data_IF_898706897756
#
_entry.id   IF_898706897756
#
_cell.length_a   1.000
_cell.length_b   1.000
_cell.length_c   1.000
_cell.angle_alpha   90.00
_cell.angle_beta   90.00
_cell.angle_gamma   90.00
#
_symmetry.space_group_name_H-M   'P 1'
#
loop_
_entity.id
_entity.type
_entity.pdbx_description
1 polymer ?
#
# COMPACT_ATOMS: atom_id res chain seq x y z
N UNK A 1 -37.43 -36.88 7.97
CA UNK A 1 -38.23 -38.12 7.32
C UNK A 1 -38.28 -37.72 6.04
N UNK A 2 -36.75 -38.06 5.26
CA UNK A 2 -36.14 -39.47 5.60
C UNK A 2 -34.60 -39.74 5.45
N UNK A 3 -33.88 -40.92 6.25
CA UNK A 3 -32.56 -41.08 5.75
C UNK A 3 -32.53 -41.87 5.23
N UNK A 4 -31.07 -42.40 4.29
CA UNK A 4 -30.83 -43.34 3.90
C UNK A 4 -29.13 -42.96 3.30
N UNK A 5 -28.04 -43.54 4.24
CA UNK A 5 -27.16 -44.61 4.31
C UNK A 5 -27.15 -45.19 2.86
N UNK A 6 -25.50 -45.30 2.89
CA UNK A 6 -24.63 -45.66 3.08
C UNK A 6 -23.01 -46.35 2.16
N UNK A 7 -22.14 -46.81 3.18
CA UNK A 7 -20.91 -46.88 3.08
C UNK A 7 -19.87 -46.58 2.09
N UNK A 8 -18.86 -46.08 2.02
CA UNK A 8 -17.61 -46.84 2.89
C UNK A 8 -16.57 -47.54 1.37
N UNK A 9 -15.44 -47.13 1.45
CA UNK A 9 -14.29 -48.27 0.98
C UNK A 9 -13.21 -47.25 1.30
N UNK A 10 -12.40 -48.10 2.37
CA UNK A 10 -11.21 -47.57 2.79
C UNK A 10 -9.85 -48.49 1.78
N UNK A 11 -9.16 -47.67 1.49
CA UNK A 11 -7.36 -48.62 1.57
C UNK A 11 -6.44 -47.71 0.44
N UNK A 12 -5.59 -47.83 0.20
CA UNK A 12 -4.61 -47.53 0.91
C UNK A 12 -3.22 -47.08 0.03
N UNK A 13 -2.07 -47.22 0.96
CA UNK A 13 -0.65 -46.97 0.01
C UNK A 13 -0.10 -45.19 -0.27
N UNK A 14 1.05 -44.78 -0.04
CA UNK A 14 2.22 -45.90 0.71
C UNK A 14 3.28 -44.52 1.21
N UNK A 15 3.58 -44.83 2.67
CA UNK A 15 4.51 -43.10 3.07
C UNK A 15 5.99 -43.83 2.54
N UNK A 16 6.44 -43.02 1.92
CA UNK A 16 7.78 -43.10 1.31
C UNK A 16 8.97 -42.12 2.24
N UNK A 17 9.14 -43.09 3.50
CA UNK A 17 10.20 -42.57 4.34
C UNK A 17 11.90 -42.83 3.14
N UNK A 18 12.09 -41.93 3.15
CA UNK A 18 13.71 -41.53 3.01
C UNK A 18 14.84 -41.18 4.02
N UNK A 19 15.88 -41.80 4.33
CA UNK A 19 16.82 -41.38 5.44
C UNK A 19 18.13 -40.93 4.36
N UNK A 20 18.99 -39.96 5.55
CA UNK A 20 20.23 -39.83 5.58
C UNK A 20 20.78 -38.62 4.92
N UNK A 21 21.08 -37.77 5.53
CA UNK A 21 22.71 -37.62 5.37
C UNK A 21 22.64 -36.31 6.39
N UNK A 22 23.36 -36.73 7.55
CA UNK A 22 24.38 -36.50 8.58
C UNK A 22 25.87 -35.85 8.12
N UNK A 23 25.93 -34.52 8.12
CA UNK A 23 27.21 -34.36 7.80
C UNK A 23 27.47 -33.03 8.63
N UNK A 24 27.71 -33.28 9.96
CA UNK A 24 28.33 -32.09 11.31
C UNK A 24 29.59 -33.40 11.16
N UNK A 25 30.88 -33.00 11.13
CA UNK A 25 32.25 -33.07 11.65
C UNK A 25 33.31 -31.80 11.73
N UNK A 26 34.17 -32.11 12.43
CA UNK A 26 34.23 -30.86 13.39
C UNK A 26 35.74 -30.21 13.68
N UNK A 27 36.57 -29.26 13.64
CA UNK A 27 37.90 -29.06 14.72
C UNK A 27 38.12 -27.59 14.84
N UNK A 28 37.95 -26.92 16.26
CA UNK A 28 38.56 -27.45 17.07
C UNK A 28 39.91 -26.06 16.50
N UNK A 29 39.93 -25.21 17.63
CA UNK A 29 41.10 -24.60 18.19
C UNK A 29 41.96 -23.17 17.62
N UNK A 30 42.39 -22.28 18.19
CA UNK A 30 42.88 -21.88 19.23
C UNK A 30 43.20 -20.39 19.59
N UNK A 31 43.12 -19.97 20.60
CA UNK A 31 43.89 -18.46 21.16
C UNK A 31 43.59 -17.10 21.32
N UNK A 32 42.90 -16.83 22.37
CA UNK A 32 43.50 -15.14 22.57
C UNK A 32 44.34 -14.57 22.07
N UNK A 33 43.95 -13.45 22.33
CA UNK A 33 44.73 -12.19 22.30
C UNK A 33 44.25 -10.68 22.24
N UNK A 34 44.53 -10.23 23.56
CA UNK A 34 44.08 -8.95 24.21
C UNK A 34 44.45 -8.21 23.46
N UNK A 35 43.47 -6.57 23.15
CA UNK A 35 44.71 -5.63 23.28
C UNK A 35 43.04 -4.23 23.23
N UNK A 36 43.36 -3.49 24.38
CA UNK A 36 42.73 -2.44 24.43
C UNK A 36 42.00 -1.53 24.19
N UNK A 37 41.07 -0.44 24.72
CA UNK A 37 39.83 -0.35 24.40
C UNK A 37 40.10 1.14 23.69
N UNK A 38 39.61 1.43 22.62
CA UNK A 38 39.59 2.91 21.95
C UNK A 38 37.93 3.51 21.91
N UNK A 39 38.41 4.85 23.06
CA UNK A 39 37.31 5.63 23.03
C UNK A 39 36.33 5.96 21.45
N UNK A 40 35.11 5.92 21.92
CA UNK A 40 34.32 6.63 20.71
C UNK A 40 33.78 7.57 21.95
N UNK A 41 33.66 8.77 21.22
CA UNK A 41 33.48 9.81 21.59
C UNK A 41 31.84 9.97 21.76
N UNK A 42 31.88 10.94 23.07
CA UNK A 42 30.20 11.17 23.83
C UNK A 42 29.24 11.26 22.48
N UNK A 43 27.93 10.16 21.81
CA UNK A 43 26.98 10.77 21.50
C UNK A 43 26.44 11.92 21.58
N UNK A 44 26.53 13.20 21.36
CA UNK A 44 25.45 14.22 21.01
C UNK A 44 23.78 13.42 20.82
N UNK A 45 22.94 13.56 21.90
CA UNK A 45 21.92 13.34 21.93
C UNK A 45 21.16 14.60 21.20
N UNK A 46 20.68 13.94 20.32
CA UNK A 46 19.73 14.73 18.99
C UNK A 46 18.90 14.82 19.99
N UNK A 47 18.74 15.87 20.20
CA UNK A 47 17.38 16.73 20.91
C UNK A 47 16.32 16.36 19.69
N UNK A 48 15.37 15.76 19.87
CA UNK A 48 13.99 15.16 19.20
C UNK A 48 13.68 16.80 19.48
N UNK A 49 13.66 17.48 17.76
CA UNK A 49 12.23 18.49 17.58
C UNK A 49 11.38 17.83 17.69
N UNK A 50 10.40 18.03 18.42
CA UNK A 50 8.79 17.91 18.18
C UNK A 50 8.75 17.88 16.76
N UNK A 51 8.07 17.06 16.20
CA UNK A 51 7.87 17.45 14.82
C UNK A 51 6.84 18.16 14.41
N UNK A 52 6.29 19.40 14.14
CA UNK A 52 4.91 19.91 13.41
C UNK A 52 3.92 18.78 12.74
N UNK A 53 2.88 18.86 13.43
CA UNK A 53 1.67 17.89 12.38
C UNK A 53 2.05 18.30 11.13
N UNK A 54 2.01 17.04 10.51
CA UNK A 54 2.24 16.94 9.41
C UNK A 54 1.13 17.61 8.63
N UNK A 55 1.69 18.08 7.36
CA UNK A 55 0.30 19.20 6.82
C UNK A 55 0.07 18.45 5.17
N UNK A 56 -0.79 18.94 4.48
CA UNK A 56 -1.02 18.52 2.75
C UNK A 56 0.65 19.46 2.06
N UNK A 57 0.73 18.72 1.34
CA UNK A 57 1.81 19.62 0.37
C UNK A 57 1.24 20.48 -0.27
N UNK A 58 1.99 21.91 -0.83
CA UNK A 58 1.15 22.66 -1.12
C UNK A 58 1.18 22.73 -2.49
N UNK A 59 -0.19 23.41 -3.20
CA UNK A 59 -0.76 22.51 -4.33
C UNK A 59 -1.63 21.17 -4.33
N UNK A 60 -1.68 20.73 -3.22
CA UNK A 60 -2.46 19.72 -3.06
C UNK A 60 -3.79 19.96 -3.23
N UNK A 61 -4.73 19.21 -3.84
CA UNK A 61 -6.28 19.77 -4.40
C UNK A 61 -7.22 18.69 -3.08
N UNK A 62 -7.73 19.61 -2.65
CA UNK A 62 -8.81 18.95 -1.35
C UNK A 62 -10.03 18.34 -2.34
N UNK A 63 -10.17 17.02 -2.03
CA UNK A 63 -11.26 15.93 -2.48
C UNK A 63 -11.86 15.46 -0.87
N UNK A 64 -13.12 15.91 -0.60
CA UNK A 64 -14.25 15.61 0.00
C UNK A 64 -14.62 14.48 -0.11
N UNK A 65 -14.98 13.53 0.48
CA UNK A 65 -15.38 12.15 0.64
C UNK A 65 -16.58 11.91 1.70
N UNK A 66 -16.83 11.23 1.74
CA UNK A 66 -18.55 10.23 2.49
C UNK A 66 -17.86 10.39 3.48
N UNK A 67 -18.71 10.60 4.54
CA UNK A 67 -18.20 10.49 6.29
C UNK A 67 -17.28 11.71 6.96
N UNK A 68 -17.42 12.93 6.09
CA UNK A 68 -16.62 13.80 6.21
C UNK A 68 -15.08 13.76 6.01
N UNK A 69 -14.88 12.71 5.60
CA UNK A 69 -13.15 12.31 5.56
C UNK A 69 -13.22 13.20 4.27
N UNK A 70 -11.77 13.44 4.39
CA UNK A 70 -10.99 14.68 3.78
C UNK A 70 -9.60 14.21 3.39
N UNK A 71 -9.39 14.00 1.84
CA UNK A 71 -8.08 13.94 1.20
C UNK A 71 -7.73 14.93 0.26
N UNK A 72 -6.01 14.90 0.56
CA UNK A 72 -5.84 15.72 -0.66
C UNK A 72 -4.78 15.03 -1.31
N UNK A 73 -4.94 15.47 -2.79
CA UNK A 73 -3.66 15.07 -4.01
C UNK A 73 -3.34 15.96 -4.60
N UNK A 74 -1.56 15.60 -4.59
CA UNK A 74 -1.17 16.57 -5.88
C UNK A 74 -0.49 15.80 -6.77
N UNK A 75 -0.53 16.28 -7.36
CA UNK A 75 0.11 15.84 -8.83
C UNK A 75 -0.81 15.71 -10.23
N UNK A 76 -0.12 15.20 -11.54
CA UNK A 76 -1.25 15.52 -12.47
C UNK A 76 -1.90 14.23 -12.86
N UNK A 77 -3.11 13.91 -12.73
CA UNK A 77 -3.12 12.38 -13.08
C UNK A 77 -3.72 11.93 -14.20
N UNK A 78 -3.56 12.62 -15.36
CA UNK A 78 -3.15 12.28 -16.90
C UNK A 78 -2.08 11.92 -17.09
N UNK A 79 -0.96 12.40 -16.38
CA UNK A 79 0.47 12.30 -16.77
C UNK A 79 1.46 11.56 -15.72
N UNK A 80 1.29 11.66 -14.27
CA UNK A 80 2.41 11.64 -13.07
C UNK A 80 1.94 9.75 -13.34
N UNK A 81 3.32 9.47 -12.99
CA UNK A 81 3.56 8.18 -12.94
C UNK A 81 3.28 8.00 -11.03
N UNK A 82 3.72 8.97 -10.74
CA UNK A 82 3.78 8.69 -9.10
C UNK A 82 2.75 9.81 -8.63
N UNK A 83 1.66 9.98 -7.85
CA UNK A 83 0.88 10.44 -7.48
C UNK A 83 1.37 10.99 -5.48
N UNK A 84 1.03 12.26 -4.99
CA UNK A 84 1.46 12.29 -3.89
C UNK A 84 0.40 12.39 -3.01
N UNK A 85 0.02 11.79 -2.24
CA UNK A 85 -1.86 11.75 -1.13
C UNK A 85 -1.48 11.98 -0.22
N UNK A 86 -2.15 13.06 0.74
CA UNK A 86 -2.35 13.18 2.41
C UNK A 86 -3.45 12.55 2.72
N UNK A 87 -3.33 11.70 3.44
CA UNK A 87 -4.51 10.80 4.49
C UNK A 87 -3.89 10.89 5.83
N UNK A 88 -4.66 11.18 6.74
CA UNK A 88 -4.56 11.48 7.90
C UNK A 88 -3.16 11.24 8.61
N UNK A 89 -2.56 12.48 8.10
CA UNK A 89 -1.22 13.17 8.82
C UNK A 89 -0.40 12.43 8.35
N UNK A 90 -0.37 11.82 6.85
CA UNK A 90 0.79 11.87 6.07
C UNK A 90 0.35 11.97 4.88
N UNK A 91 1.77 12.03 4.40
CA UNK A 91 1.83 11.76 2.42
C UNK A 91 2.89 10.42 2.38
N UNK A 92 1.76 10.15 1.09
CA UNK A 92 1.97 8.59 0.75
C UNK A 92 2.28 9.05 -1.27
N UNK A 93 3.49 8.52 -1.50
CA UNK A 93 3.63 8.35 -2.64
C UNK A 93 3.47 7.01 -3.58
N UNK A 94 1.93 7.46 -4.12
CA UNK A 94 1.64 6.04 -4.96
C UNK A 94 1.85 5.92 -6.35
N UNK A 95 2.53 4.83 -6.77
CA UNK A 95 2.75 4.87 -8.22
C UNK A 95 1.53 4.20 -8.95
N UNK A 96 1.69 5.06 -10.42
CA UNK A 96 0.52 4.21 -10.80
C UNK A 96 0.21 3.07 -11.17
N UNK A 97 -0.66 2.40 -11.58
CA UNK A 97 -0.89 0.65 -11.67
C UNK A 97 -1.35 1.01 -12.96
N UNK A 98 -1.10 -0.10 -14.02
CA UNK A 98 -1.78 -0.68 -15.24
C UNK A 98 -3.24 -1.38 -14.92
N UNK A 99 -4.29 -0.61 -15.46
CA UNK A 99 -6.28 -1.11 -15.44
C UNK A 99 -6.15 -1.61 -16.51
N UNK A 100 -7.26 -2.44 -16.68
CA UNK A 100 -7.73 -3.10 -17.72
C UNK A 100 -9.39 -2.42 -17.91
N UNK A 101 -9.37 -1.68 -16.95
CA UNK A 101 -10.67 -1.25 -16.52
C UNK A 101 -11.08 0.09 -16.79
N UNK A 102 -9.61 1.08 -17.08
CA UNK A 102 -9.98 2.57 -17.66
C UNK A 102 -10.36 3.11 -15.94
N UNK A 103 -10.14 2.52 -15.12
CA UNK A 103 -9.92 3.38 -13.56
C UNK A 103 -8.67 3.70 -13.46
N UNK A 104 -8.27 5.09 -13.38
CA UNK A 104 -6.98 5.53 -12.85
C UNK A 104 -6.67 4.71 -11.29
N UNK A 105 -5.95 3.87 -11.19
CA UNK A 105 -5.19 3.11 -9.83
C UNK A 105 -3.81 3.98 -9.68
N UNK A 106 -3.99 3.96 -8.13
CA UNK A 106 -2.28 4.39 -7.74
C UNK A 106 -2.19 3.40 -6.40
N UNK A 107 -0.96 2.87 -6.70
CA UNK A 107 -1.11 1.98 -5.57
C UNK A 107 0.40 1.59 -4.39
N UNK A 108 0.60 1.81 -3.70
CA UNK A 108 2.06 1.74 -2.83
C UNK A 108 1.90 0.50 -2.18
N UNK A 109 2.82 -0.35 -2.84
CA UNK A 109 3.08 -2.00 -1.80
C UNK A 109 3.67 -1.53 -0.50
N UNK A 110 4.52 -0.81 -0.25
CA UNK A 110 5.32 -0.22 0.90
C UNK A 110 4.57 0.19 1.64
N UNK A 111 3.52 1.09 1.93
CA UNK A 111 2.54 1.71 2.48
C UNK A 111 0.94 0.90 2.80
N UNK A 112 0.71 0.13 1.64
CA UNK A 112 -0.87 -0.61 1.67
C UNK A 112 -1.69 0.19 0.82
N UNK A 113 -1.91 1.58 0.70
CA UNK A 113 -2.51 2.70 0.41
C UNK A 113 -3.27 2.15 -1.00
N UNK A 114 -4.60 2.20 -1.91
CA UNK A 114 -4.72 2.17 -3.24
C UNK A 114 -5.84 2.86 -3.54
N UNK A 115 -5.53 3.89 -4.13
CA UNK A 115 -6.32 4.83 -4.57
C UNK A 115 -6.77 4.61 -6.01
N UNK A 116 -8.63 4.01 -5.89
CA UNK A 116 -9.14 4.27 -7.51
C UNK A 116 -9.53 5.75 -7.91
N UNK A 117 -8.82 6.18 -8.54
CA UNK A 117 -10.03 7.14 -9.34
C UNK A 117 -11.06 6.78 -10.31
N UNK A 118 -12.58 7.42 -10.19
CA UNK A 118 -12.72 6.83 -11.36
C UNK A 118 -13.59 8.45 -12.02
N UNK A 119 -14.20 8.56 -13.16
CA UNK A 119 -14.53 10.02 -14.04
C UNK A 119 -15.13 10.72 -12.88
N UNK A 120 -16.02 10.16 -11.92
CA UNK A 120 -17.07 11.40 -11.14
C UNK A 120 -16.78 11.00 -9.22
N UNK A 121 -15.82 10.16 -9.36
CA UNK A 121 -15.00 9.81 -7.86
C UNK A 121 -13.97 9.24 -7.51
N UNK A 122 -13.65 9.35 -6.40
CA UNK A 122 -12.44 8.26 -5.76
C UNK A 122 -12.51 7.69 -4.74
N UNK A 123 -12.08 6.51 -4.61
CA UNK A 123 -11.89 5.74 -3.18
C UNK A 123 -10.39 5.33 -3.06
N UNK A 124 -10.62 5.33 -1.59
CA UNK A 124 -9.09 4.86 -0.87
C UNK A 124 -9.55 3.71 -0.02
N UNK A 125 -8.46 2.77 -0.35
CA UNK A 125 -8.31 1.42 0.49
C UNK A 125 -6.82 1.21 1.08
N UNK A 126 -6.63 0.39 2.00
CA UNK A 126 -5.73 0.04 2.60
C UNK A 126 -5.51 -1.63 1.91
N UNK A 127 -4.23 -2.37 1.94
CA UNK A 127 -4.42 -3.60 2.01
C UNK A 127 -4.07 -4.40 3.24
N UNK A 128 -3.88 -3.26 4.30
CA UNK A 128 -3.17 -3.78 5.34
C UNK A 128 -4.44 -4.99 6.27
N UNK A 129 -4.24 -5.36 7.11
CA UNK A 129 -4.42 -5.86 8.07
C UNK A 129 -6.04 -6.50 7.70
N UNK A 130 -5.82 -7.21 6.45
CA UNK A 130 -7.21 -8.13 5.69
C UNK A 130 -7.89 -6.98 4.52
N UNK A 131 -7.66 -5.72 4.87
CA UNK A 131 -8.15 -4.61 3.23
C UNK A 131 -9.50 -4.31 3.82
N UNK A 132 -9.03 -2.75 3.75
CA UNK A 132 -10.73 -2.22 4.03
C UNK A 132 -10.52 -0.61 3.12
N UNK A 133 -12.05 -0.32 3.07
CA UNK A 133 -11.90 0.70 2.19
C UNK A 133 -12.15 1.71 4.11
N UNK A 134 -11.46 2.79 3.37
CA UNK A 134 -10.96 4.08 4.34
C UNK A 134 -11.77 5.18 3.60
N UNK A 135 -11.96 5.39 2.32
CA UNK A 135 -12.64 6.97 2.14
C UNK A 135 -13.15 6.27 0.83
N UNK A 136 -14.45 6.76 0.90
CA UNK A 136 -15.81 6.83 -0.36
C UNK A 136 -16.08 7.98 -1.06
N UNK A 137 -16.76 7.87 -2.24
CA UNK A 137 -17.52 8.89 -2.68
C UNK A 137 -16.61 10.47 -2.48
N UNK A 138 -15.12 10.20 -2.90
CA UNK A 138 -14.08 11.23 -3.00
C UNK A 138 -14.62 12.08 -3.83
N UNK A 139 -14.78 13.33 -3.57
CA UNK A 139 -14.37 14.23 -5.18
C UNK A 139 -14.42 15.73 -4.92
N UNK A 140 -13.55 16.70 -5.73
CA UNK A 140 -13.17 18.09 -5.89
C UNK A 140 -14.50 18.46 -5.67
N UNK A 141 -14.46 19.87 -5.54
CA UNK A 141 -15.33 21.14 -5.36
C UNK A 141 -16.32 21.37 -7.07
N UNK A 142 -15.26 21.36 -7.63
CA UNK A 142 -15.56 21.24 -9.24
C UNK A 142 -16.39 20.02 -9.82
N UNK A 143 -16.01 18.58 -8.90
CA UNK A 143 -16.99 17.08 -9.65
C UNK A 143 -18.44 17.86 -8.98
N UNK A 144 -18.58 18.38 -7.69
CA UNK A 144 -19.71 18.39 -6.91
C UNK A 144 -20.58 19.18 -7.90
N UNK A 145 -19.56 20.66 -7.67
CA UNK A 145 -20.78 21.59 -8.29
C UNK A 145 -20.95 21.71 -9.40
N UNK A 146 -20.18 21.25 -10.32
CA UNK A 146 -20.31 21.82 -11.52
C UNK A 146 -19.78 20.44 -12.69
N UNK A 147 -19.88 19.67 -12.17
CA UNK A 147 -20.80 18.14 -12.46
C UNK A 147 -19.19 17.88 -13.44
N UNK A 148 -17.93 18.40 -13.26
CA UNK A 148 -16.80 18.36 -14.23
C UNK A 148 -16.25 16.91 -13.52
N UNK A 149 -15.30 16.29 -14.61
CA UNK A 149 -14.88 14.79 -14.79
C UNK A 149 -13.44 14.81 -13.71
N UNK A 150 -13.09 14.05 -12.89
CA UNK A 150 -12.06 14.14 -12.28
C UNK A 150 -11.18 14.14 -13.59
N UNK A 151 -9.53 14.24 -13.30
CA UNK A 151 -8.55 14.52 -14.43
C UNK A 151 -7.94 13.21 -14.78
N UNK A 152 -8.36 12.40 -15.17
CA UNK A 152 -8.09 10.81 -15.50
C UNK A 152 -7.35 10.49 -16.76
N UNK A 153 -6.54 9.80 -16.99
CA UNK A 153 -6.11 9.20 -18.40
C UNK A 153 -7.17 8.83 -19.03
N UNK A 154 -8.14 8.26 -18.77
CA UNK A 154 -9.29 8.03 -19.33
C UNK A 154 -9.98 9.04 -20.09
N UNK A 155 -10.72 9.77 -19.25
CA UNK A 155 -11.25 10.95 -19.14
C UNK A 155 -10.41 11.85 -20.84
N UNK A 156 -9.05 11.37 -20.73
CA UNK A 156 -8.47 12.48 -22.36
C UNK A 156 -8.84 11.26 -23.06
N UNK A 157 -8.43 10.14 -22.90
CA UNK A 157 -8.44 9.16 -23.98
C UNK A 157 -10.33 9.48 -24.82
N UNK A 158 -11.07 9.39 -24.04
CA UNK A 158 -12.68 10.11 -24.51
C UNK A 158 -12.78 11.18 -25.17
N UNK A 159 -11.71 12.34 -25.16
CA UNK A 159 -11.70 13.69 -25.87
C UNK A 159 -10.76 13.81 -27.13
N UNK A 160 -9.96 12.93 -27.45
CA UNK A 160 -9.08 12.85 -28.42
C UNK A 160 -9.97 12.01 -29.36
N UNK A 161 -11.01 10.91 -29.01
CA UNK A 161 -11.79 10.51 -29.90
C UNK A 161 -13.20 11.38 -30.61
N UNK A 162 -13.06 11.93 -30.68
CA UNK A 162 -14.50 13.43 -30.96
C UNK A 162 -13.69 14.25 -32.01
#
# INVERSE_FOLDING_TARGET
>A
MKKLCLTALVALCSVAVLPTAFAAEPASKTTTKKAAPKKKAPAKKKAAVAAAPAQPDEGSELWSCKENNKLYIKGDMKRDQILTMFWEGRNYRLPRQQTTTGADRFYDAASGMDLVVIPAKAMLFTHRDGGSRLADECMTQAMADQNKLAPTQSNELIKVTN
#
